data_IF_650990326380
#
_entry.id   IF_650990326380
#
_cell.length_a   1.000
_cell.length_b   1.000
_cell.length_c   1.000
_cell.angle_alpha   90.00
_cell.angle_beta   90.00
_cell.angle_gamma   90.00
#
_symmetry.space_group_name_H-M   'P 1'
#
loop_
_entity.id
_entity.type
_entity.pdbx_description
1 polymer ?
#
# COMPACT_ATOMS: atom_id res chain seq x y z
N UNK A 1 -13.87 -23.14 -11.43
CA UNK A 1 -13.69 -22.05 -10.29
C UNK A 1 -12.43 -21.55 -10.43
N UNK A 2 -12.03 -20.73 -11.91
CA UNK A 2 -10.65 -20.45 -11.89
C UNK A 2 -10.23 -19.02 -11.26
N UNK A 3 -9.35 -19.53 -10.42
CA UNK A 3 -8.64 -19.05 -9.33
C UNK A 3 -7.92 -17.75 -9.97
N UNK A 4 -8.25 -16.63 -10.94
CA UNK A 4 -8.44 -15.22 -11.11
C UNK A 4 -7.13 -14.70 -10.23
N UNK A 5 -5.94 -15.22 -10.44
CA UNK A 5 -4.99 -14.38 -9.62
C UNK A 5 -5.54 -12.77 -9.18
N UNK A 6 -5.63 -12.27 -8.57
CA UNK A 6 -5.89 -11.14 -7.99
C UNK A 6 -4.45 -10.27 -8.58
N UNK A 7 -4.43 -9.55 -9.68
CA UNK A 7 -2.48 -9.71 -10.04
C UNK A 7 -2.35 -8.54 -8.97
N UNK A 8 -1.26 -8.60 -8.16
CA UNK A 8 -0.41 -7.31 -7.78
C UNK A 8 0.31 -6.57 -8.58
N UNK A 9 -0.37 -5.19 -8.98
CA UNK A 9 0.44 -4.27 -9.69
C UNK A 9 1.35 -3.36 -8.88
N UNK A 10 2.77 -3.78 -9.10
CA UNK A 10 3.80 -2.68 -8.44
C UNK A 10 4.28 -1.51 -9.29
N UNK A 11 4.50 -0.45 -9.11
CA UNK A 11 5.27 0.77 -9.55
C UNK A 11 6.24 0.61 -8.52
N UNK A 12 7.70 1.26 -9.16
CA UNK A 12 8.24 2.19 -8.06
C UNK A 12 8.94 3.14 -8.85
N UNK A 13 8.58 3.47 -10.10
CA UNK A 13 8.87 4.37 -10.88
C UNK A 13 7.89 5.62 -10.90
N UNK A 14 8.22 6.84 -11.03
CA UNK A 14 6.98 7.81 -10.84
C UNK A 14 5.62 7.86 -8.85
N UNK A 15 6.47 7.06 -8.38
CA UNK A 15 5.44 6.79 -7.27
C UNK A 15 5.14 8.43 -6.41
N UNK A 16 4.21 8.45 -6.51
CA UNK A 16 3.94 9.64 -6.17
C UNK A 16 3.93 9.96 -4.57
N UNK A 17 4.35 11.28 -3.62
CA UNK A 17 4.48 11.35 -2.18
C UNK A 17 3.48 10.97 -1.42
N UNK A 18 4.17 10.20 -0.10
CA UNK A 18 3.37 10.19 0.67
C UNK A 18 2.56 10.50 1.56
N UNK A 19 1.32 10.69 0.79
CA UNK A 19 -0.05 11.39 2.03
C UNK A 19 0.14 11.88 2.98
N UNK A 20 0.90 10.67 4.24
CA UNK A 20 1.07 11.00 5.42
C UNK A 20 1.92 12.35 6.04
N UNK A 21 2.88 11.75 5.06
CA UNK A 21 3.96 12.97 5.84
C UNK A 21 5.10 13.56 4.33
N UNK A 22 4.10 13.67 3.56
CA UNK A 22 4.40 14.34 2.01
C UNK A 22 5.84 14.36 1.72
N UNK A 23 6.61 12.97 2.25
CA UNK A 23 8.04 12.90 1.49
C UNK A 23 7.55 11.87 0.58
N UNK A 24 8.96 11.83 -0.20
CA UNK A 24 8.99 10.69 -1.78
C UNK A 24 8.62 9.22 -1.32
N UNK A 25 7.76 8.33 -2.07
CA UNK A 25 7.09 7.26 -2.03
C UNK A 25 8.10 6.47 -2.36
N UNK A 26 8.40 5.43 -1.92
CA UNK A 26 9.28 3.98 -2.68
C UNK A 26 8.96 3.39 -3.77
N UNK A 27 7.28 3.03 -2.98
CA UNK A 27 7.24 2.12 -3.98
C UNK A 27 5.07 2.25 -4.12
N UNK A 28 4.29 2.14 -5.12
CA UNK A 28 3.14 1.85 -5.41
C UNK A 28 2.78 0.66 -5.42
N UNK A 29 1.53 -0.29 -4.45
CA UNK A 29 1.17 -1.72 -4.85
C UNK A 29 -0.60 -1.01 -5.00
N UNK A 30 -0.61 -1.87 -6.12
CA UNK A 30 -2.35 -2.15 -6.32
C UNK A 30 -3.09 -2.83 -6.61
N UNK A 31 -3.97 -3.31 -6.10
CA UNK A 31 -4.73 -4.85 -6.42
C UNK A 31 -5.73 -4.38 -6.60
N UNK A 32 -6.67 -5.25 -6.89
CA UNK A 32 -8.51 -5.51 -6.88
C UNK A 32 -8.95 -5.46 -6.01
N UNK A 33 -9.88 -4.64 -5.78
CA UNK A 33 -10.90 -4.55 -4.36
C UNK A 33 -11.91 -4.55 -4.56
N UNK A 34 -12.73 -5.33 -3.73
CA UNK A 34 -14.66 -5.14 -3.69
C UNK A 34 -14.99 -4.85 -3.08
N UNK A 35 -15.85 -3.75 -2.24
CA UNK A 35 -16.71 -3.28 -1.19
C UNK A 35 -18.26 -3.37 -1.55
N UNK A 36 -19.26 -3.18 -0.45
CA UNK A 36 -20.54 -2.77 -0.72
C UNK A 36 -20.66 -1.61 -0.53
N UNK A 37 -21.59 -0.46 -1.90
CA UNK A 37 -21.85 0.39 -1.49
C UNK A 37 -23.08 0.52 -0.26
N UNK A 38 -23.74 1.86 -0.04
CA UNK A 38 -25.09 2.03 0.87
C UNK A 38 -25.85 1.27 0.46
N UNK A 39 -26.38 1.21 -0.78
CA UNK A 39 -26.82 0.12 -1.20
C UNK A 39 -27.03 -1.70 -1.37
N UNK A 40 -26.03 -2.24 -0.74
CA UNK A 40 -25.77 -3.34 -0.24
C UNK A 40 -25.09 -3.78 -1.22
N UNK A 41 -24.93 -3.15 -2.57
CA UNK A 41 -24.05 -4.17 -4.28
C UNK A 41 -22.92 -3.87 -4.16
N UNK A 42 -22.66 -4.68 -5.04
CA UNK A 42 -20.88 -4.96 -4.89
C UNK A 42 -20.55 -3.70 -5.97
N UNK A 43 -19.05 -3.29 -5.70
CA UNK A 43 -18.17 -2.11 -6.28
C UNK A 43 -17.22 -3.13 -6.32
N UNK A 44 -16.77 -2.64 -7.51
CA UNK A 44 -15.23 -3.75 -7.81
C UNK A 44 -14.08 -2.26 -8.20
N UNK A 45 -13.00 -1.80 -7.85
CA UNK A 45 -12.37 -1.08 -8.22
C UNK A 45 -11.20 -1.59 -7.80
N UNK A 46 -9.81 -1.17 -7.69
CA UNK A 46 -8.15 -1.18 -7.39
C UNK A 46 -8.44 -0.15 -5.85
N UNK A 47 -7.51 -1.37 -5.08
CA UNK A 47 -6.68 -0.39 -3.83
C UNK A 47 -5.32 -0.48 -3.71
N UNK A 48 -4.86 0.48 -3.67
CA UNK A 48 -3.59 0.88 -3.32
C UNK A 48 -3.17 1.12 -2.56
N UNK A 49 -1.99 1.06 -2.23
CA UNK A 49 -0.57 0.93 -0.80
C UNK A 49 0.46 1.58 -0.95
N UNK A 50 0.94 2.61 -0.60
CA UNK A 50 2.39 2.83 -0.91
C UNK A 50 3.29 2.82 0.44
N UNK A 51 4.17 2.51 0.17
CA UNK A 51 5.41 2.24 0.75
C UNK A 51 6.34 3.60 1.31
N UNK A 52 6.41 3.84 2.83
CA UNK A 52 7.27 5.16 3.05
C UNK A 52 7.98 4.75 3.93
N UNK A 53 9.50 4.87 3.62
CA UNK A 53 10.48 5.03 4.54
C UNK A 53 10.47 5.46 6.00
N UNK A 54 9.75 6.60 6.05
CA UNK A 54 9.70 7.27 7.27
C UNK A 54 8.04 6.88 7.74
N UNK A 55 7.08 6.61 7.43
CA UNK A 55 6.00 6.19 7.76
C UNK A 55 5.72 4.85 8.33
N UNK A 56 6.51 3.92 7.53
CA UNK A 56 6.30 2.52 7.65
C UNK A 56 7.89 1.59 8.50
N UNK A 57 8.43 2.63 9.02
CA UNK A 57 9.97 2.25 9.54
C UNK A 57 9.33 1.35 10.56
N UNK A 58 8.14 1.48 11.29
CA UNK A 58 7.98 0.52 12.55
C UNK A 58 7.34 -0.78 12.13
N UNK A 59 6.51 -0.86 10.69
CA UNK A 59 5.58 -1.96 10.27
C UNK A 59 6.61 -3.12 9.68
N UNK A 60 6.46 -4.06 10.17
CA UNK A 60 6.75 -5.17 10.44
C UNK A 60 6.72 -5.94 9.25
N UNK A 61 5.81 -5.88 8.74
CA UNK A 61 5.99 -6.38 6.93
C UNK A 61 6.46 -5.49 6.07
N UNK A 62 6.35 -4.54 6.39
CA UNK A 62 7.46 -3.24 5.65
C UNK A 62 8.91 -3.72 5.69
N UNK A 63 9.55 -4.63 6.69
CA UNK A 63 11.17 -4.35 6.95
C UNK A 63 11.66 -4.88 6.07
N UNK A 64 11.79 -6.19 5.25
CA UNK A 64 12.33 -6.41 4.47
C UNK A 64 12.36 -5.88 3.06
N UNK A 65 11.56 -5.31 2.86
CA UNK A 65 11.57 -4.02 1.63
C UNK A 65 12.08 -2.41 1.96
N UNK A 66 11.95 -2.47 3.15
CA UNK A 66 12.70 -1.42 3.72
C UNK A 66 13.87 -1.24 3.54
N UNK A 67 14.79 -2.78 4.28
CA UNK A 67 16.10 -2.96 4.09
C UNK A 67 16.15 -3.15 2.67
N UNK A 68 15.47 -3.92 1.88
CA UNK A 68 16.39 -3.89 0.33
C UNK A 68 16.54 -2.15 -0.17
N UNK A 69 15.27 -1.48 0.06
CA UNK A 69 15.35 -0.18 -0.63
C UNK A 69 16.87 0.54 -0.30
N UNK A 70 16.41 0.29 1.23
CA UNK A 70 17.94 1.05 2.09
C UNK A 70 19.35 1.02 1.60
N UNK A 71 19.69 -0.92 0.79
CA UNK A 71 21.00 -1.18 0.31
C UNK A 71 21.38 -0.74 -1.12
N UNK A 72 20.16 -1.02 -2.25
CA UNK A 72 20.17 -1.18 -3.46
C UNK A 72 19.96 0.52 -4.49
N UNK A 73 19.01 1.06 -3.63
CA UNK A 73 18.45 2.10 -3.37
C UNK A 73 17.27 2.56 -4.74
N UNK A 74 17.27 1.29 -5.58
CA UNK A 74 16.50 1.43 -6.97
C UNK A 74 16.36 -0.52 -7.73
N UNK A 75 15.30 -0.46 -7.64
CA UNK A 75 15.39 -2.42 -8.54
C UNK A 75 15.76 -2.36 -9.57
N UNK A 76 16.65 -3.12 -9.60
CA UNK A 76 17.90 -3.69 -10.68
C UNK A 76 17.45 -5.23 -11.34
N UNK A 77 17.68 -5.79 -12.31
CA UNK A 77 17.73 -7.23 -12.67
C UNK A 77 18.48 -7.68 -11.63
N UNK A 78 19.26 -7.61 -11.05
CA UNK A 78 19.91 -8.37 -9.59
C UNK A 78 19.38 -8.63 -8.51
N UNK A 79 18.26 -7.81 -7.86
CA UNK A 79 17.45 -7.94 -7.11
C UNK A 79 16.29 -8.24 -7.71
N UNK A 80 15.68 -8.18 -8.63
CA UNK A 80 14.73 -8.32 -9.06
C UNK A 80 13.73 -9.39 -8.65
N UNK A 81 14.12 -10.52 -8.61
CA UNK A 81 13.52 -11.52 -8.19
C UNK A 81 13.26 -11.74 -6.18
N UNK A 82 13.74 -11.06 -5.73
CA UNK A 82 13.69 -10.72 -3.90
C UNK A 82 12.60 -9.92 -3.92
N UNK A 83 12.94 -8.47 -5.05
CA UNK A 83 12.16 -7.65 -4.90
C UNK A 83 10.38 -7.99 -4.80
N UNK A 84 10.51 -8.85 -6.18
CA UNK A 84 9.28 -9.37 -6.51
C UNK A 84 8.39 -10.47 -5.42
N UNK A 85 9.45 -10.98 -4.49
CA UNK A 85 8.91 -12.18 -3.74
C UNK A 85 8.47 -10.96 -2.45
N UNK A 86 9.35 -10.21 -1.88
CA UNK A 86 9.03 -9.10 -0.97
C UNK A 86 7.89 -8.51 -1.04
N UNK A 87 7.72 -7.99 -2.20
CA UNK A 87 6.70 -6.96 -2.59
C UNK A 87 5.22 -7.97 -2.59
N UNK A 88 5.17 -8.69 -2.68
CA UNK A 88 4.06 -9.76 -3.41
C UNK A 88 4.03 -10.42 -1.77
N UNK A 89 4.94 -11.09 -0.60
CA UNK A 89 3.99 -10.76 0.72
C UNK A 89 3.73 -9.67 1.73
N UNK A 90 4.14 -8.58 1.15
CA UNK A 90 3.44 -6.87 2.07
C UNK A 90 2.48 -6.96 1.16
N UNK A 91 2.25 -6.87 -0.12
CA UNK A 91 0.78 -6.74 -0.79
C UNK A 91 -0.04 -7.86 -0.17
N UNK A 92 0.08 -9.11 0.07
CA UNK A 92 -1.22 -9.72 0.47
C UNK A 92 -1.05 -9.37 1.81
N UNK A 93 -0.16 -9.00 2.92
CA UNK A 93 -0.45 -8.34 4.03
C UNK A 93 -1.36 -7.10 3.97
N UNK A 94 -1.17 -5.90 3.16
CA UNK A 94 -1.70 -4.74 2.77
C UNK A 94 -2.93 -5.24 2.44
N UNK A 95 -2.92 -5.98 1.18
CA UNK A 95 -4.61 -6.88 1.09
C UNK A 95 -5.74 -6.82 2.34
N UNK A 96 -4.96 -7.82 3.56
CA UNK A 96 -5.78 -7.80 4.84
C UNK A 96 -6.02 -6.82 5.54
N UNK A 97 -5.22 -5.51 5.27
CA UNK A 97 -5.44 -4.43 6.80
C UNK A 97 -6.74 -3.86 6.37
N UNK A 98 -6.96 -3.35 7.55
CA UNK A 98 -8.44 -2.66 7.78
C UNK A 98 -8.38 -1.35 8.24
N UNK A 99 -8.76 -0.39 7.62
CA UNK A 99 -8.65 1.01 7.95
C UNK A 99 -8.87 0.76 9.68
N UNK A 100 -7.95 1.17 10.38
CA UNK A 100 -7.82 1.72 11.46
C UNK A 100 -9.58 2.80 12.18
N UNK A 101 -10.25 1.94 12.45
CA UNK A 101 -11.79 2.98 12.43
C UNK A 101 -11.43 4.04 13.80
N UNK A 102 -11.00 4.05 14.98
CA UNK A 102 -10.32 5.03 15.60
C UNK A 102 -9.57 6.67 14.83
N UNK A 103 -8.53 6.01 14.27
CA UNK A 103 -7.93 7.11 12.95
C UNK A 103 -9.04 7.79 12.38
N UNK A 104 -9.77 7.00 11.24
CA UNK A 104 -10.41 7.22 10.62
C UNK A 104 -11.83 7.96 11.37
N UNK A 105 -12.29 7.97 12.87
CA UNK A 105 -13.06 8.77 13.30
C UNK A 105 -12.64 9.74 13.57
N UNK A 106 -11.49 10.17 14.01
CA UNK A 106 -10.69 11.41 14.22
C UNK A 106 -10.42 11.91 12.85
N UNK A 107 -10.18 11.66 12.01
CA UNK A 107 -9.80 12.00 10.82
C UNK A 107 -11.53 12.88 10.41
N UNK A 108 -12.01 12.02 10.08
CA UNK A 108 -13.46 12.44 9.93
C UNK A 108 -14.08 13.70 10.37
N UNK A 109 -14.02 13.88 11.97
CA UNK A 109 -13.88 14.93 12.93
C UNK A 109 -13.55 16.28 12.46
N UNK A 110 -12.22 16.02 12.36
CA UNK A 110 -11.11 17.55 11.48
C UNK A 110 -11.50 17.87 10.45
N UNK A 111 -12.17 16.74 9.69
CA UNK A 111 -12.78 16.73 7.64
C UNK A 111 -14.34 17.82 8.32
N UNK A 112 -14.87 17.45 9.38
CA UNK A 112 -16.10 18.03 9.59
C UNK A 112 -15.98 19.42 10.12
N UNK A 113 -14.94 19.72 10.88
CA UNK A 113 -15.23 20.83 11.09
C UNK A 113 -13.93 21.90 10.54
N UNK A 114 -14.10 21.45 9.10
CA UNK A 114 -12.53 21.97 8.40
C UNK A 114 -11.03 22.17 8.70
N UNK A 115 -10.75 21.33 9.33
CA UNK A 115 -9.02 21.46 9.78
C UNK A 115 -8.66 20.62 9.13
N UNK A 116 -8.76 19.35 8.47
CA UNK A 116 -7.99 18.59 7.39
C UNK A 116 -6.96 19.37 6.22
#
# INVERSE_FOLDING_TARGET
MSNEQASLLVQVDGVPDCARCSRPGLMLASFPHSWKNQRNQDVEGMRASLLCSSCDAMDSAAADLLALFAVDDMVTQGNLSSFADLAGDWGEVQRQRKPALQALAYEEDLWRRGEL
#
